data_IF_848988164289
#
_entry.id   IF_848988164289
#
_cell.length_a   1.000
_cell.length_b   1.000
_cell.length_c   1.000
_cell.angle_alpha   90.00
_cell.angle_beta   90.00
_cell.angle_gamma   90.00
#
_symmetry.space_group_name_H-M   'P 1'
#
loop_
_entity.id
_entity.type
_entity.pdbx_description
1 polymer ?
#
# COMPACT_ATOMS: atom_id res chain seq x y z
N UNK A 1 -0.56 19.27 -4.24
CA UNK A 1 0.31 17.96 -4.40
C UNK A 1 -0.98 16.80 -4.05
N UNK A 2 -1.23 16.06 -5.17
CA UNK A 2 -2.21 14.72 -4.79
C UNK A 2 -1.72 14.22 -3.37
N UNK A 3 -0.45 13.83 -3.14
CA UNK A 3 0.34 13.30 -2.52
C UNK A 3 0.09 13.65 -1.25
N UNK A 4 0.27 14.85 -1.33
CA UNK A 4 0.44 15.85 0.32
C UNK A 4 -1.01 15.82 0.83
N UNK A 5 -1.99 15.99 -0.15
CA UNK A 5 -4.10 15.81 -0.06
C UNK A 5 -3.87 14.52 0.60
N UNK A 6 -3.44 13.33 0.13
CA UNK A 6 -3.86 12.24 0.37
C UNK A 6 -2.88 12.02 2.08
N UNK A 7 -2.09 12.65 2.72
CA UNK A 7 -1.03 11.81 3.34
C UNK A 7 -2.11 12.51 4.34
N UNK A 8 -3.13 13.48 4.49
CA UNK A 8 -4.05 14.25 5.41
C UNK A 8 -5.49 13.40 5.75
N UNK A 9 -5.94 12.49 4.80
CA UNK A 9 -6.59 11.83 4.67
C UNK A 9 -7.15 10.62 5.75
N UNK A 10 -7.63 11.17 7.09
CA UNK A 10 -7.70 10.23 8.26
C UNK A 10 -8.79 8.38 7.93
N UNK A 11 -9.61 8.57 6.46
CA UNK A 11 -10.37 7.70 6.67
C UNK A 11 -8.89 6.15 5.86
N UNK A 12 -7.92 6.46 5.64
CA UNK A 12 -6.89 5.02 5.30
C UNK A 12 -6.21 4.79 6.41
N UNK A 13 -5.60 5.30 7.51
CA UNK A 13 -5.29 5.36 8.79
C UNK A 13 -6.09 4.33 9.75
N UNK A 14 -7.56 4.66 9.19
CA UNK A 14 -8.33 4.43 10.21
C UNK A 14 -9.39 2.91 9.65
N UNK A 15 -8.07 2.25 9.13
CA UNK A 15 -8.42 0.28 9.25
C UNK A 15 -9.01 -0.26 10.01
N UNK A 16 -9.86 -0.17 11.00
CA UNK A 16 -9.98 -0.62 12.47
C UNK A 16 -10.35 -2.56 11.94
N UNK A 17 -10.81 -2.87 10.73
CA UNK A 17 -10.80 -4.20 10.29
C UNK A 17 -9.74 -4.80 10.61
N UNK A 18 -9.29 -5.47 12.37
CA UNK A 18 -8.19 -6.88 12.00
C UNK A 18 -8.83 -7.51 11.06
N UNK A 19 -8.25 -7.71 10.13
CA UNK A 19 -8.15 -9.10 9.09
C UNK A 19 -7.21 -10.33 9.79
N UNK A 20 -7.86 -11.66 9.76
CA UNK A 20 -7.37 -12.53 10.22
C UNK A 20 -5.55 -12.62 9.42
N UNK A 21 -4.62 -12.70 9.60
CA UNK A 21 -2.98 -12.89 9.11
C UNK A 21 -3.35 -14.50 8.27
N UNK A 22 -3.10 -14.30 6.96
CA UNK A 22 -2.58 -15.57 6.13
C UNK A 22 -1.77 -15.90 5.85
N UNK A 23 -0.70 -15.02 6.35
CA UNK A 23 0.51 -15.81 5.83
C UNK A 23 2.06 -14.80 6.19
N UNK A 24 3.13 -15.49 6.86
CA UNK A 24 3.99 -14.19 6.99
C UNK A 24 5.58 -15.07 6.47
N UNK A 25 5.63 -14.42 5.38
CA UNK A 25 6.96 -14.85 4.15
C UNK A 25 8.15 -14.13 4.19
N UNK A 26 9.27 -14.16 4.39
CA UNK A 26 10.47 -13.77 4.50
C UNK A 26 10.41 -12.53 3.01
N UNK A 27 10.75 -11.91 3.20
CA UNK A 27 11.58 -10.73 2.28
C UNK A 27 12.20 -11.44 1.13
N UNK A 28 11.48 -11.14 -0.02
CA UNK A 28 12.85 -11.23 -1.50
C UNK A 28 14.09 -10.32 -0.88
N UNK A 29 15.19 -10.57 -1.60
CA UNK A 29 16.00 -9.87 -2.04
C UNK A 29 15.84 -8.49 -2.25
N UNK A 30 15.57 -7.95 -3.19
CA UNK A 30 15.12 -6.73 -3.69
C UNK A 30 14.10 -6.08 -2.40
N UNK A 31 13.09 -6.71 -1.88
CA UNK A 31 12.40 -6.31 -0.81
C UNK A 31 13.16 -5.95 0.33
N UNK A 32 13.94 -6.64 0.91
CA UNK A 32 15.40 -6.32 2.13
C UNK A 32 15.66 -4.81 1.26
N UNK A 33 16.29 -5.03 0.30
CA UNK A 33 17.15 -3.71 -0.09
C UNK A 33 16.79 -2.62 -0.51
N UNK A 34 15.26 -2.46 -0.87
CA UNK A 34 14.39 -1.17 -1.16
C UNK A 34 14.33 -0.77 0.71
N UNK A 35 13.64 -1.68 1.71
CA UNK A 35 13.62 -1.56 2.91
C UNK A 35 14.64 -1.17 3.68
N UNK A 36 16.02 -1.56 3.59
CA UNK A 36 17.38 -0.93 4.12
C UNK A 36 17.00 0.53 3.65
N UNK A 37 17.48 0.88 2.31
CA UNK A 37 17.92 2.22 1.82
C UNK A 37 16.37 3.24 2.13
N UNK A 38 15.03 2.81 2.29
CA UNK A 38 14.01 3.41 2.84
C UNK A 38 14.34 4.02 4.39
N UNK A 39 15.13 3.53 5.10
CA UNK A 39 15.37 3.75 6.60
C UNK A 39 16.07 4.73 6.11
N UNK A 40 16.79 5.16 5.24
CA UNK A 40 17.52 6.30 4.97
C UNK A 40 17.36 7.07 4.78
N UNK A 41 15.97 6.96 3.67
CA UNK A 41 15.60 8.32 2.94
C UNK A 41 14.28 8.91 3.57
N UNK A 42 14.74 9.04 5.32
CA UNK A 42 13.67 10.13 5.87
C UNK A 42 12.72 10.09 5.93
N UNK A 43 11.45 9.48 4.90
CA UNK A 43 10.17 9.74 4.94
C UNK A 43 9.85 10.76 3.68
N UNK A 44 11.01 10.85 2.76
CA UNK A 44 10.73 11.27 1.41
C UNK A 44 10.46 10.39 -0.29
N UNK A 45 9.61 9.39 0.37
CA UNK A 45 9.44 8.89 -0.45
C UNK A 45 9.54 8.01 -1.57
N UNK A 46 10.99 8.28 -1.98
CA UNK A 46 11.87 8.06 -2.77
C UNK A 46 11.66 6.81 -3.90
N UNK A 47 10.61 5.76 -3.31
CA UNK A 47 10.28 4.47 -3.67
C UNK A 47 8.44 4.39 -4.17
N UNK A 48 8.35 5.79 -3.37
CA UNK A 48 6.45 5.35 -4.33
C UNK A 48 6.56 5.98 -5.61
N UNK A 49 5.89 4.97 -6.29
CA UNK A 49 5.40 5.08 -7.48
C UNK A 49 3.97 5.82 -7.84
N UNK A 50 3.97 6.64 -8.57
CA UNK A 50 2.34 7.51 -8.91
C UNK A 50 1.97 7.10 -10.43
N UNK A 51 1.03 6.80 -10.56
CA UNK A 51 0.28 6.32 -11.73
C UNK A 51 -0.86 7.56 -11.59
N UNK A 52 -0.97 8.20 -12.66
CA UNK A 52 -2.75 8.99 -12.62
C UNK A 52 -3.17 8.90 -14.24
N UNK A 53 -4.25 8.47 -14.20
CA UNK A 53 -4.76 8.32 -15.65
C UNK A 53 -6.36 9.60 -15.63
N UNK A 54 -6.17 9.79 -16.64
CA UNK A 54 -7.36 10.45 -17.01
C UNK A 54 -8.54 9.62 -17.89
N UNK A 55 -9.33 9.11 -17.05
CA UNK A 55 -10.89 8.51 -17.65
C UNK A 55 -11.91 9.94 -18.53
N UNK A 56 -11.82 10.19 -19.76
CA UNK A 56 -12.49 10.75 -20.52
C UNK A 56 -14.12 10.67 -20.72
N UNK A 57 -14.96 9.64 -19.48
CA UNK A 57 -15.99 9.46 -19.95
C UNK A 57 -16.38 9.59 -18.14
N UNK A 58 -17.80 9.42 -18.31
CA UNK A 58 -18.62 9.13 -16.70
C UNK A 58 -17.97 8.19 -15.95
N UNK A 59 -17.06 8.58 -14.78
CA UNK A 59 -17.22 7.49 -13.75
C UNK A 59 -17.84 7.28 -12.64
N UNK A 60 -18.46 6.19 -12.44
CA UNK A 60 -19.22 5.42 -11.63
C UNK A 60 -18.44 5.28 -10.63
N UNK A 61 -18.38 5.92 -9.33
CA UNK A 61 -17.26 5.76 -8.30
C UNK A 61 -17.37 4.70 -7.02
N UNK A 62 -19.09 4.30 -7.33
CA UNK A 62 -19.44 3.36 -6.60
C UNK A 62 -19.13 1.88 -7.32
N UNK A 63 -19.90 1.75 -8.21
CA UNK A 63 -18.81 0.77 -9.07
C UNK A 63 -17.07 0.80 -8.81
N UNK A 64 -16.69 1.66 -9.45
CA UNK A 64 -14.90 0.98 -9.46
C UNK A 64 -14.56 1.22 -7.76
N UNK A 65 -15.40 1.41 -6.98
CA UNK A 65 -14.94 1.41 -5.43
C UNK A 65 -14.98 -0.76 -5.36
N UNK A 66 -16.34 -0.93 -6.08
CA UNK A 66 -16.38 -2.32 -5.56
C UNK A 66 -15.46 -3.34 -6.33
N UNK A 67 -15.45 -2.62 -7.93
CA UNK A 67 -13.95 -3.26 -8.49
C UNK A 67 -12.69 -3.08 -8.22
N UNK A 68 -12.29 -2.15 -7.51
CA UNK A 68 -11.35 -1.90 -6.59
C UNK A 68 -10.91 -2.80 -5.70
N UNK A 69 -11.96 -3.16 -4.78
CA UNK A 69 -12.16 -4.13 -3.52
C UNK A 69 -11.96 -5.41 -4.28
N UNK A 70 -12.32 -5.89 -5.40
CA UNK A 70 -12.57 -7.01 -5.80
C UNK A 70 -11.21 -7.17 -6.55
N UNK A 71 -10.05 -6.54 -6.85
CA UNK A 71 -9.11 -6.51 -7.17
C UNK A 71 -8.36 -6.69 -6.02
N UNK A 72 -8.02 -5.89 -4.54
CA UNK A 72 -7.33 -6.26 -3.72
C UNK A 72 -7.57 -7.55 -3.00
N UNK A 73 -8.93 -8.44 -2.81
CA UNK A 73 -9.28 -9.49 -2.46
C UNK A 73 -8.62 -10.25 -3.60
N UNK A 74 -8.25 -10.20 -4.67
CA UNK A 74 -7.61 -11.07 -5.78
C UNK A 74 -6.17 -11.46 -5.57
N UNK A 75 -5.67 -10.16 -5.07
CA UNK A 75 -4.05 -9.61 -5.26
C UNK A 75 -3.65 -9.59 -3.65
N UNK A 76 -3.37 -11.00 -3.20
CA UNK A 76 -2.40 -10.23 -1.76
C UNK A 76 -1.15 -9.41 -1.43
N UNK A 77 -0.54 -9.30 -2.32
CA UNK A 77 0.61 -8.18 -2.48
C UNK A 77 0.19 -6.85 -2.08
N UNK A 78 -1.45 -6.33 -2.56
CA UNK A 78 -2.33 -5.03 -2.15
C UNK A 78 -2.26 -4.73 -0.99
N UNK A 79 -2.33 -5.89 -0.07
CA UNK A 79 -2.77 -6.22 1.23
C UNK A 79 -1.62 -6.53 2.29
N UNK A 80 -0.43 -6.60 1.65
CA UNK A 80 0.92 -7.39 2.59
C UNK A 80 1.03 -6.22 3.31
N UNK A 81 1.53 -6.28 4.29
CA UNK A 81 2.39 -5.66 5.28
C UNK A 81 3.78 -6.16 5.66
N UNK A 82 4.53 -5.28 5.96
CA UNK A 82 6.24 -5.54 6.47
C UNK A 82 5.57 -4.79 7.62
N UNK A 83 6.52 -6.44 8.55
CA UNK A 83 6.91 -6.03 10.04
C UNK A 83 8.34 -6.71 10.37
N UNK A 84 8.74 -6.16 12.03
CA UNK A 84 10.02 -6.32 11.87
C UNK A 84 9.50 -7.73 13.15
N UNK A 85 10.02 -8.94 13.31
CA UNK A 85 10.27 -9.98 13.88
C UNK A 85 11.15 -9.44 15.05
N UNK A 86 10.93 -10.16 15.77
CA UNK A 86 12.01 -9.32 17.09
C UNK A 86 13.43 -10.47 16.89
N UNK A 87 13.50 -11.44 16.27
CA UNK A 87 14.96 -12.21 15.69
C UNK A 87 15.99 -11.02 14.93
N UNK A 88 15.42 -9.45 14.34
CA UNK A 88 16.33 -8.46 14.06
C UNK A 88 17.10 -8.95 12.56
N UNK A 89 15.90 -10.02 11.30
CA UNK A 89 16.14 -10.90 10.19
C UNK A 89 15.04 -9.95 9.58
#
# INVERSE_FOLDING_TARGET
DLVAALRGHPAWRDATTVRPLEDCLPQTPVQQGLWFQSQFAHGEGVYHVQLILSIGQHLDVGVFRESWAQVMRRHPILRTGFWTTGDNR
#
